data_IF_585017871741
#
_entry.id   IF_585017871741
#
_cell.length_a   1.000
_cell.length_b   1.000
_cell.length_c   1.000
_cell.angle_alpha   90.00
_cell.angle_beta   90.00
_cell.angle_gamma   90.00
#
_symmetry.space_group_name_H-M   'P 1'
#
loop_
_entity.id
_entity.type
_entity.pdbx_description
1 polymer ?
#
# COMPACT_ATOMS: atom_id res chain seq x y z
N UNK A 1 24.28 17.60 15.36
CA UNK A 1 24.11 16.71 14.81
C UNK A 1 23.47 15.55 14.53
N UNK A 2 22.50 15.01 14.00
CA UNK A 2 21.65 13.86 13.87
C UNK A 2 22.29 12.63 13.41
N UNK A 3 22.84 11.90 13.66
CA UNK A 3 23.46 10.15 12.77
C UNK A 3 22.07 9.30 12.61
N UNK A 4 22.31 9.04 11.28
CA UNK A 4 21.10 8.50 10.85
C UNK A 4 21.79 6.94 10.40
N UNK A 5 21.50 5.62 10.86
CA UNK A 5 22.19 4.68 10.50
C UNK A 5 21.20 4.12 9.31
N UNK A 6 22.15 4.39 8.25
CA UNK A 6 21.41 4.04 6.96
C UNK A 6 22.41 2.41 6.82
N UNK A 7 21.09 1.43 6.76
CA UNK A 7 21.50 0.27 6.48
C UNK A 7 21.69 -0.46 5.49
N UNK A 8 21.06 0.07 4.11
CA UNK A 8 21.48 -0.07 2.67
C UNK A 8 22.27 1.04 2.11
N UNK A 9 23.47 1.43 2.61
CA UNK A 9 24.65 2.25 2.38
C UNK A 9 24.97 2.63 0.64
N UNK A 10 24.94 1.16 0.40
CA UNK A 10 25.37 0.64 -0.97
C UNK A 10 24.12 1.35 -2.14
N UNK A 11 22.75 0.90 -1.53
CA UNK A 11 21.58 0.82 -2.48
C UNK A 11 21.84 2.75 -2.81
N UNK A 12 22.30 3.02 -1.74
CA UNK A 12 21.64 5.38 -1.60
C UNK A 12 23.42 5.49 -2.67
N UNK A 13 24.20 4.78 -2.70
CA UNK A 13 25.75 5.03 -3.75
C UNK A 13 25.01 4.62 -4.97
N UNK A 14 24.56 3.67 -5.20
CA UNK A 14 23.95 3.32 -6.72
C UNK A 14 22.71 4.53 -6.87
N UNK A 15 22.36 4.79 -6.37
CA UNK A 15 20.96 5.94 -6.58
C UNK A 15 21.67 7.21 -6.99
N UNK A 16 22.47 7.55 -6.00
CA UNK A 16 23.36 8.60 -6.60
C UNK A 16 24.11 8.04 -7.87
N UNK A 17 24.71 7.44 -7.98
CA UNK A 17 25.37 7.54 -9.55
C UNK A 17 24.20 7.48 -10.77
N UNK A 18 23.10 6.34 -10.52
CA UNK A 18 22.03 6.69 -11.51
C UNK A 18 21.83 8.32 -11.93
N UNK A 19 21.50 9.12 -10.62
CA UNK A 19 21.14 10.36 -11.29
C UNK A 19 22.14 10.86 -11.60
N UNK A 20 23.33 11.10 -11.16
CA UNK A 20 24.75 11.22 -11.72
C UNK A 20 24.43 11.07 -13.06
N UNK A 21 24.65 9.83 -13.65
CA UNK A 21 24.79 9.49 -14.76
C UNK A 21 23.51 10.24 -15.90
N UNK A 22 21.85 10.12 -15.10
CA UNK A 22 21.09 10.18 -15.79
C UNK A 22 20.86 12.07 -15.83
N UNK A 23 21.15 12.82 -15.36
CA UNK A 23 21.65 14.41 -15.09
C UNK A 23 22.47 15.13 -15.38
N UNK A 24 23.87 14.37 -15.02
CA UNK A 24 25.36 15.55 -14.80
C UNK A 24 25.33 15.86 -13.72
N UNK A 25 24.28 15.38 -12.70
CA UNK A 25 24.62 16.59 -11.05
C UNK A 25 25.09 15.44 -10.66
N UNK A 26 26.20 15.83 -9.84
CA UNK A 26 26.50 15.09 -8.69
C UNK A 26 25.70 15.48 -7.09
N UNK A 27 25.41 14.60 -6.63
CA UNK A 27 24.32 14.52 -5.77
C UNK A 27 25.40 14.26 -4.45
N UNK A 28 25.64 14.83 -3.42
CA UNK A 28 25.55 13.59 -1.69
C UNK A 28 24.89 12.89 -0.94
N UNK A 29 25.05 12.21 -0.60
CA UNK A 29 23.92 11.50 0.29
C UNK A 29 23.25 12.12 0.97
N UNK A 30 23.29 13.15 1.53
CA UNK A 30 22.78 14.12 2.46
C UNK A 30 21.60 15.21 1.50
N UNK A 31 21.62 15.22 0.39
CA UNK A 31 21.55 16.13 -0.69
C UNK A 31 20.35 15.36 -1.48
N UNK A 32 20.70 14.05 -1.58
CA UNK A 32 19.69 12.94 -1.87
C UNK A 32 18.51 12.84 -1.00
N UNK A 33 19.26 12.34 0.42
CA UNK A 33 18.33 12.09 1.81
C UNK A 33 17.41 13.43 1.80
N UNK A 34 17.77 14.29 1.57
CA UNK A 34 16.82 15.92 1.47
C UNK A 34 16.00 15.60 0.63
N UNK A 35 16.33 15.08 -0.44
CA UNK A 35 15.16 15.67 -1.76
C UNK A 35 14.05 14.13 -1.38
N UNK A 36 14.82 13.08 -0.93
CA UNK A 36 13.46 12.25 -0.69
C UNK A 36 12.48 12.21 0.25
N UNK A 37 12.78 13.47 1.42
CA UNK A 37 11.96 13.78 2.59
C UNK A 37 10.94 14.67 1.74
N UNK A 38 11.47 15.81 1.09
CA UNK A 38 10.53 16.59 0.02
C UNK A 38 9.64 16.12 -0.47
N UNK A 39 10.37 15.26 -1.33
CA UNK A 39 9.40 14.38 -2.17
C UNK A 39 8.29 13.29 -1.21
N UNK A 40 8.58 12.84 -0.45
CA UNK A 40 7.77 12.15 0.36
C UNK A 40 6.47 13.02 1.11
N UNK A 41 6.81 14.34 1.57
CA UNK A 41 6.21 15.08 2.15
C UNK A 41 5.01 15.67 1.06
N UNK A 42 5.72 15.82 0.16
CA UNK A 42 4.91 16.63 -1.55
C UNK A 42 3.90 14.92 -1.73
N UNK A 43 4.24 13.72 -1.39
CA UNK A 43 3.45 12.54 -1.75
C UNK A 43 3.19 11.41 -0.45
N UNK A 44 2.85 12.16 0.37
CA UNK A 44 2.44 11.57 1.71
C UNK A 44 1.65 10.43 1.60
N UNK A 45 0.44 10.48 1.02
CA UNK A 45 -0.71 9.71 0.94
C UNK A 45 0.11 8.19 -0.40
N UNK A 46 0.78 8.52 -1.04
CA UNK A 46 1.76 7.53 -1.59
C UNK A 46 2.36 6.99 -1.04
N UNK A 47 3.24 7.60 0.19
CA UNK A 47 3.96 6.45 0.63
C UNK A 47 3.42 5.96 1.68
N UNK A 48 2.11 6.50 2.34
CA UNK A 48 1.59 5.12 3.50
C UNK A 48 0.79 4.70 2.39
N UNK A 49 0.24 4.48 1.21
CA UNK A 49 -0.05 3.49 0.61
C UNK A 49 0.97 2.30 0.26
N UNK A 50 2.20 3.08 0.40
CA UNK A 50 3.55 1.94 -0.20
C UNK A 50 3.82 1.20 1.18
N UNK A 51 3.65 1.82 2.83
CA UNK A 51 3.95 1.32 3.83
C UNK A 51 2.59 0.27 4.23
N UNK A 52 1.67 0.65 4.06
CA UNK A 52 0.48 -0.60 3.57
C UNK A 52 0.53 -1.37 3.16
N UNK A 53 1.09 -1.54 2.44
CA UNK A 53 1.29 -2.71 1.32
C UNK A 53 0.00 -2.85 0.54
N UNK A 54 -0.20 -2.03 -0.25
CA UNK A 54 -1.66 -2.13 -1.12
C UNK A 54 -3.18 -2.88 -0.86
N UNK A 55 -3.21 -2.91 0.66
CA UNK A 55 -4.57 -3.11 1.31
C UNK A 55 -5.13 -1.50 1.02
N UNK A 56 -5.60 -1.11 0.40
CA UNK A 56 -6.73 0.00 0.06
C UNK A 56 -7.26 0.79 1.02
N UNK A 57 -6.58 2.21 1.42
CA UNK A 57 -7.29 2.69 2.78
C UNK A 57 -8.93 3.14 2.49
N UNK A 58 -10.04 2.48 2.89
CA UNK A 58 -10.90 2.76 2.52
C UNK A 58 -11.40 3.97 3.43
N UNK A 59 -11.90 4.83 3.42
CA UNK A 59 -12.81 6.43 3.95
C UNK A 59 -13.63 5.08 5.08
N UNK A 60 -14.00 6.42 6.17
CA UNK A 60 -15.12 5.65 7.25
C UNK A 60 -16.30 5.30 6.56
N UNK A 61 -16.50 6.58 6.06
CA UNK A 61 -17.99 7.06 5.03
C UNK A 61 -18.05 5.80 4.25
N UNK A 62 -17.04 5.14 3.40
CA UNK A 62 -17.09 3.91 2.37
C UNK A 62 -17.03 2.56 3.42
N UNK A 63 -16.24 2.29 4.11
CA UNK A 63 -16.51 1.21 4.98
C UNK A 63 -18.24 1.00 5.81
N UNK A 64 -18.80 2.49 6.56
CA UNK A 64 -19.79 2.54 6.76
C UNK A 64 -21.31 1.97 5.71
N UNK A 65 -21.25 2.18 4.34
CA UNK A 65 -21.94 2.17 3.77
C UNK A 65 -21.91 0.93 3.00
N UNK A 66 -20.32 0.29 2.74
CA UNK A 66 -20.48 -1.15 2.36
C UNK A 66 -20.90 -2.37 4.02
N UNK A 67 -20.96 -1.69 5.07
CA UNK A 67 -21.41 -2.76 6.21
C UNK A 67 -22.85 -2.83 6.15
N UNK A 68 -23.69 -2.04 6.03
CA UNK A 68 -24.87 -1.83 5.65
C UNK A 68 -25.36 -2.32 4.69
N UNK A 69 -24.58 -2.42 3.29
CA UNK A 69 -24.66 -2.94 2.06
C UNK A 69 -24.77 -4.49 2.23
N UNK A 70 -23.65 -4.87 2.79
CA UNK A 70 -23.46 -6.30 2.91
C UNK A 70 -23.99 -6.94 4.30
N UNK A 71 -24.89 -6.63 5.20
CA UNK A 71 -25.39 -6.87 5.94
C UNK A 71 -26.92 -6.77 6.01
N UNK A 72 -27.43 -5.49 4.86
CA UNK A 72 -28.67 -5.49 4.50
C UNK A 72 -28.89 -6.56 3.69
N UNK A 73 -28.32 -7.42 2.65
CA UNK A 73 -28.42 -7.84 1.26
C UNK A 73 -28.43 -9.56 2.18
N UNK A 74 -28.00 -9.83 3.10
CA UNK A 74 -28.17 -11.30 3.98
C UNK A 74 -28.55 -11.66 4.54
N UNK A 75 -30.45 -11.11 4.25
CA UNK A 75 -31.89 -11.25 4.37
C UNK A 75 -31.94 -12.74 4.29
N UNK A 76 -33.40 -13.11 5.06
CA UNK A 76 -33.71 -14.09 5.27
C UNK A 76 -33.97 -14.82 4.12
N UNK A 77 -32.92 -15.94 3.68
CA UNK A 77 -32.69 -16.89 2.64
C UNK A 77 -31.60 -17.56 2.12
N UNK A 78 -30.74 -17.15 3.34
CA UNK A 78 -29.00 -17.42 3.43
C UNK A 78 -29.08 -18.65 3.80
N UNK A 79 -29.88 -19.38 4.51
CA UNK A 79 -30.15 -20.68 4.95
C UNK A 79 -30.17 -21.81 3.02
N UNK A 80 -30.90 -21.40 2.47
CA UNK A 80 -30.82 -21.65 0.46
C UNK A 80 -29.87 -21.83 0.11
N UNK A 81 -29.55 -20.53 0.35
CA UNK A 81 -27.72 -20.29 -0.41
C UNK A 81 -26.84 -21.45 0.31
N UNK A 82 -26.33 -21.49 0.80
CA UNK A 82 -25.82 -22.86 1.91
C UNK A 82 -26.04 -24.01 1.30
N UNK A 83 -27.03 -24.34 1.12
CA UNK A 83 -27.16 -26.05 0.88
C UNK A 83 -26.99 -26.09 -0.63
N UNK A 84 -27.78 -24.91 -1.45
CA UNK A 84 -26.97 -24.56 -2.66
C UNK A 84 -25.67 -24.63 -3.44
N UNK A 85 -24.47 -24.21 -2.46
CA UNK A 85 -23.44 -24.00 -2.47
C UNK A 85 -22.55 -25.26 -1.93
N UNK A 86 -23.07 -25.95 -0.73
CA UNK A 86 -22.88 -27.30 -0.38
C UNK A 86 -23.09 -28.25 -1.41
N UNK A 87 -24.32 -28.41 -2.30
CA UNK A 87 -24.15 -29.01 -3.48
C UNK A 87 -23.88 -28.94 -4.57
N UNK A 88 -23.20 -27.49 -4.64
CA UNK A 88 -21.87 -27.51 -5.92
C UNK A 88 -20.70 -28.03 -5.25
N UNK A 89 -20.53 -27.94 -4.02
CA UNK A 89 -19.04 -28.12 -3.99
C UNK A 89 -19.13 -29.49 -3.65
N UNK A 90 -19.58 -30.68 -3.15
CA UNK A 90 -19.57 -31.81 -2.50
C UNK A 90 -20.35 -32.90 -3.20
N UNK A 91 -21.51 -32.05 -4.27
CA UNK A 91 -22.36 -33.27 -5.32
C UNK A 91 -22.92 -34.17 -4.04
N UNK A 92 -24.28 -34.69 -4.55
CA UNK A 92 -24.79 -36.10 -3.94
C UNK A 92 -24.46 -37.09 -5.14
N UNK A 93 -23.35 -38.17 -4.42
CA UNK A 93 -22.98 -39.66 -5.04
C UNK A 93 -24.56 -40.07 -5.27
#
# INVERSE_FOLDING_TARGET
MSSVKITDKEKLDKLAAKILLKTGKKFTQQDLLSLCVQFTDEKLDEFIAKILKASRVWDEEEISSLEKRYISDLGEGTESLSEEVDGVLYGDE
#
